data_IF_417405993985
#
_entry.id   IF_417405993985
#
_cell.length_a   1.000
_cell.length_b   1.000
_cell.length_c   1.000
_cell.angle_alpha   90.00
_cell.angle_beta   90.00
_cell.angle_gamma   90.00
#
_symmetry.space_group_name_H-M   'P 1'
#
loop_
_entity.id
_entity.type
_entity.pdbx_description
1 polymer ?
#
# COMPACT_ATOMS: atom_id res chain seq x y z
N UNK A 1 28.75 0.43 9.38
CA UNK A 1 29.14 1.00 10.66
C UNK A 1 28.84 2.46 10.63
N UNK A 2 29.35 2.83 9.03
CA UNK A 2 29.45 4.19 8.70
C UNK A 2 27.89 4.99 8.14
N UNK A 3 27.18 3.70 7.66
CA UNK A 3 25.68 4.18 7.86
C UNK A 3 24.79 4.59 8.67
N UNK A 4 25.11 3.98 9.97
CA UNK A 4 24.38 4.30 11.12
C UNK A 4 24.36 5.64 12.26
N UNK A 5 26.16 6.22 11.65
CA UNK A 5 26.23 7.31 12.26
C UNK A 5 25.79 8.64 10.89
N UNK A 6 25.71 8.09 9.74
CA UNK A 6 25.16 9.55 8.62
C UNK A 6 23.86 9.65 9.27
N UNK A 7 23.16 8.22 9.51
CA UNK A 7 21.91 8.77 9.84
C UNK A 7 21.07 9.41 10.86
N UNK A 8 22.08 8.90 11.97
CA UNK A 8 22.01 9.86 13.39
C UNK A 8 22.17 11.44 13.27
N UNK A 9 23.61 11.51 12.54
CA UNK A 9 23.41 12.83 12.20
C UNK A 9 21.93 13.64 11.35
N UNK A 10 21.76 12.76 10.24
CA UNK A 10 20.47 13.27 9.94
C UNK A 10 19.42 13.53 10.45
N UNK A 11 18.83 12.73 11.17
CA UNK A 11 18.16 12.67 12.38
C UNK A 11 18.37 14.14 13.64
N UNK A 12 19.29 14.05 13.73
CA UNK A 12 19.62 15.14 14.82
C UNK A 12 19.23 16.78 14.06
N UNK A 13 19.63 16.88 12.54
CA UNK A 13 19.48 17.58 11.67
C UNK A 13 17.96 18.16 11.17
N UNK A 14 17.43 17.06 11.58
CA UNK A 14 15.73 17.14 11.37
C UNK A 14 15.19 17.07 12.87
N UNK A 15 15.38 16.86 13.92
CA UNK A 15 14.82 17.23 15.12
C UNK A 15 15.42 18.92 15.04
N UNK A 16 16.38 19.41 14.95
CA UNK A 16 16.48 20.85 15.02
C UNK A 16 15.83 21.59 13.87
N UNK A 17 15.66 21.16 13.00
CA UNK A 17 15.23 21.66 12.10
C UNK A 17 13.26 21.74 12.40
N UNK A 18 12.99 20.96 12.84
CA UNK A 18 11.95 20.58 13.68
C UNK A 18 11.41 21.79 14.69
N UNK A 19 12.34 21.57 15.66
CA UNK A 19 12.31 22.48 16.88
C UNK A 19 11.90 24.01 16.34
N UNK A 20 12.88 24.50 15.52
CA UNK A 20 13.19 25.62 15.06
C UNK A 20 11.30 26.24 14.24
N UNK A 21 10.46 25.17 14.21
CA UNK A 21 9.12 25.70 13.39
C UNK A 21 8.06 24.83 14.27
N UNK A 22 9.09 25.10 15.96
CA UNK A 22 7.78 24.48 17.18
C UNK A 22 6.82 23.00 16.62
N UNK A 23 7.44 22.21 16.23
CA UNK A 23 7.55 20.81 15.81
C UNK A 23 8.16 19.71 16.83
N UNK A 24 7.89 18.84 17.44
CA UNK A 24 8.48 18.24 18.27
C UNK A 24 8.41 16.48 17.62
N UNK A 25 9.49 15.84 17.65
CA UNK A 25 9.60 14.70 16.96
C UNK A 25 9.23 13.33 18.54
N UNK A 26 8.34 12.40 17.70
CA UNK A 26 7.28 11.56 18.39
C UNK A 26 8.56 10.18 18.59
N UNK A 27 9.38 10.56 19.54
CA UNK A 27 10.65 9.24 19.29
C UNK A 27 9.73 7.85 19.60
N UNK A 28 9.05 7.41 20.75
CA UNK A 28 7.94 6.57 20.50
C UNK A 28 7.51 5.74 19.49
N UNK A 29 6.57 7.14 18.75
CA UNK A 29 6.58 6.34 17.41
C UNK A 29 7.40 6.11 16.26
N UNK A 30 8.51 6.38 16.22
CA UNK A 30 9.44 6.36 15.21
C UNK A 30 9.78 4.85 15.37
N UNK A 31 10.09 3.88 14.34
CA UNK A 31 10.40 2.69 14.14
C UNK A 31 11.64 2.79 13.24
N UNK A 32 12.66 2.17 13.29
CA UNK A 32 13.76 1.66 12.01
C UNK A 32 13.80 0.22 11.61
N UNK A 33 13.89 0.35 10.42
CA UNK A 33 13.95 -1.14 9.61
C UNK A 33 15.34 -0.98 9.19
N UNK A 34 16.13 -2.46 9.58
CA UNK A 34 17.25 -2.42 8.81
C UNK A 34 17.75 -3.85 8.50
N UNK A 35 18.51 -3.95 7.38
CA UNK A 35 18.25 -5.00 6.17
C UNK A 35 19.47 -5.85 7.13
N UNK A 36 19.92 -5.68 8.38
CA UNK A 36 21.42 -6.07 9.38
C UNK A 36 20.92 -6.13 10.88
N UNK A 37 21.70 -7.10 11.68
CA UNK A 37 21.81 -6.75 12.83
C UNK A 37 22.01 -5.31 13.52
N UNK A 38 20.69 -4.97 13.73
CA UNK A 38 21.30 -3.78 14.65
C UNK A 38 21.20 -3.98 15.98
N UNK A 39 22.06 -3.70 16.55
CA UNK A 39 22.03 -3.39 18.19
C UNK A 39 21.55 -1.97 18.60
N UNK A 40 20.36 -2.35 19.58
CA UNK A 40 19.87 -1.14 20.00
C UNK A 40 20.19 0.16 19.89
N UNK A 41 19.19 1.30 19.19
CA UNK A 41 19.33 2.54 18.72
C UNK A 41 18.80 3.50 19.66
N UNK A 42 19.83 4.24 20.04
CA UNK A 42 19.14 5.64 21.31
C UNK A 42 19.08 6.47 20.48
N UNK A 43 18.03 7.50 20.89
CA UNK A 43 18.04 8.75 20.59
C UNK A 43 17.74 9.61 21.87
N UNK A 44 18.07 10.47 22.32
CA UNK A 44 18.14 11.41 24.35
C UNK A 44 17.59 10.32 24.66
N UNK A 45 18.15 9.35 24.88
CA UNK A 45 17.87 7.83 25.94
C UNK A 45 17.02 7.50 26.03
N UNK A 46 16.61 7.35 24.97
CA UNK A 46 14.61 6.56 24.61
C UNK A 46 15.42 5.51 23.41
N UNK A 47 15.13 4.43 23.49
CA UNK A 47 15.38 3.22 22.58
C UNK A 47 14.47 3.39 21.44
N UNK A 48 14.66 3.40 20.35
CA UNK A 48 13.98 3.30 19.34
C UNK A 48 13.66 1.48 19.14
N UNK A 49 12.40 1.09 18.39
CA UNK A 49 12.00 0.13 17.83
C UNK A 49 12.46 -0.16 16.72
N UNK A 50 13.32 -1.74 16.75
CA UNK A 50 13.78 -2.00 15.57
C UNK A 50 12.59 -3.18 15.22
N UNK A 51 12.25 -2.62 13.81
CA UNK A 51 11.22 -2.92 13.05
C UNK A 51 11.02 -4.60 11.59
N UNK A 52 10.89 -5.43 11.28
CA UNK A 52 10.28 -6.19 10.12
C UNK A 52 10.04 -5.71 8.87
N UNK A 53 8.89 -4.75 9.53
CA UNK A 53 7.79 -4.74 9.00
C UNK A 53 7.04 -2.94 9.43
N UNK A 54 6.47 -2.06 8.37
CA UNK A 54 5.82 -1.19 9.29
C UNK A 54 4.93 -0.59 8.34
N UNK A 55 3.64 0.09 8.85
CA UNK A 55 2.88 0.33 7.81
C UNK A 55 3.25 2.46 7.82
N UNK A 56 3.51 2.79 6.37
CA UNK A 56 3.67 4.44 6.50
C UNK A 56 2.73 4.84 5.51
N UNK A 57 2.10 5.72 5.93
CA UNK A 57 0.92 6.23 4.90
C UNK A 57 -0.70 5.18 4.45
N UNK A 58 -0.35 4.08 5.40
CA UNK A 58 -1.23 3.22 5.18
C UNK A 58 -0.57 2.12 3.62
N UNK A 59 0.49 1.59 3.87
CA UNK A 59 1.06 0.96 2.72
C UNK A 59 1.79 0.02 3.34
N UNK A 60 2.37 -1.08 3.68
CA UNK A 60 2.91 -2.10 4.30
C UNK A 60 4.35 -1.87 3.50
N UNK A 61 5.08 -1.41 4.59
CA UNK A 61 6.79 -1.82 4.23
C UNK A 61 6.87 -2.83 4.94
N UNK A 62 8.38 -3.82 3.95
CA UNK A 62 8.87 -4.84 4.67
C UNK A 62 10.40 -4.84 4.39
N UNK A 63 11.51 -5.07 5.43
CA UNK A 63 12.80 -4.83 5.08
C UNK A 63 13.53 -5.99 3.84
N UNK A 64 12.70 -6.55 3.53
CA UNK A 64 13.10 -7.59 2.07
C UNK A 64 12.98 -7.16 0.96
N UNK A 65 11.89 -5.80 1.00
CA UNK A 65 11.12 -5.79 -0.06
C UNK A 65 10.63 -5.83 -0.85
N UNK A 66 9.60 -6.74 -0.13
CA UNK A 66 8.85 -7.85 -0.83
C UNK A 66 7.02 -7.22 -0.57
N UNK A 67 6.83 -6.57 -1.64
CA UNK A 67 5.31 -6.06 -1.49
C UNK A 67 4.30 -6.81 -2.01
N UNK A 68 4.67 -8.69 -2.02
CA UNK A 68 3.71 -9.32 -2.14
C UNK A 68 2.06 -9.38 -1.24
N UNK A 69 2.41 -8.74 -0.21
CA UNK A 69 1.66 -8.93 1.08
C UNK A 69 0.35 -7.78 0.51
N UNK A 70 1.15 -6.65 0.33
CA UNK A 70 0.50 -5.51 -0.11
C UNK A 70 -0.36 -5.32 -1.02
N UNK A 71 0.16 -6.11 -2.31
CA UNK A 71 -0.47 -5.99 -3.38
C UNK A 71 -1.66 -6.87 -3.45
N UNK A 72 -1.59 -8.35 -2.22
CA UNK A 72 -2.27 -8.80 -1.83
C UNK A 72 -3.97 -8.07 -1.30
N UNK A 73 -3.42 -7.13 -0.20
CA UNK A 73 -3.80 -6.67 0.85
C UNK A 73 -5.07 -5.26 -0.32
N UNK A 74 -4.11 -4.96 -1.20
CA UNK A 74 -4.99 -3.91 -2.53
C UNK A 74 -5.98 -4.75 -2.45
N UNK A 75 -5.62 -5.90 -3.34
CA UNK A 75 -6.59 -6.07 -4.58
C UNK A 75 -7.82 -6.96 -3.53
N UNK A 76 -7.66 -7.30 -2.54
CA UNK A 76 -8.91 -7.78 -1.44
C UNK A 76 -9.24 -6.29 -1.24
N UNK A 77 -9.47 -5.21 -0.97
CA UNK A 77 -9.50 -3.86 -0.54
C UNK A 77 -10.36 -3.78 -1.76
N UNK A 78 -10.08 -3.88 -3.17
CA UNK A 78 -10.83 -3.42 -4.43
C UNK A 78 -11.82 -4.32 -4.46
N UNK A 79 -11.50 -5.74 -4.24
CA UNK A 79 -12.58 -6.49 -4.21
C UNK A 79 -13.77 -6.06 -3.55
N UNK A 80 -13.83 -6.16 -2.13
CA UNK A 80 -14.76 -5.49 -1.46
C UNK A 80 -15.22 -4.20 -1.73
N UNK A 81 -14.48 -3.12 -2.00
CA UNK A 81 -15.20 -1.92 -2.47
C UNK A 81 -16.16 -2.26 -4.00
N UNK A 82 -15.98 -2.74 -4.77
CA UNK A 82 -16.39 -3.25 -5.94
C UNK A 82 -18.04 -3.98 -5.27
N UNK A 83 -18.09 -5.19 -4.72
CA UNK A 83 -18.69 -5.53 -4.13
C UNK A 83 -20.17 -5.02 -3.29
N UNK A 84 -19.64 -3.71 -2.67
CA UNK A 84 -20.01 -2.53 -2.22
C UNK A 84 -21.39 -1.64 -3.48
N UNK A 85 -20.39 -1.68 -4.88
CA UNK A 85 -20.67 -1.33 -5.61
C UNK A 85 -21.82 -2.02 -6.69
N UNK A 86 -22.35 -3.18 -6.31
CA UNK A 86 -23.00 -4.19 -6.50
C UNK A 86 -24.88 -3.70 -6.49
N UNK A 87 -24.70 -3.19 -5.35
CA UNK A 87 -26.57 -2.23 -4.98
C UNK A 87 -26.36 -1.74 -6.14
N UNK A 88 -25.30 -0.94 -6.56
CA UNK A 88 -25.76 0.58 -7.45
C UNK A 88 -26.09 -0.11 -8.37
N UNK A 89 -24.82 -0.70 -8.98
CA UNK A 89 -24.83 -1.51 -10.32
C UNK A 89 -26.09 -2.51 -10.47
N UNK A 90 -26.83 -2.57 -9.79
CA UNK A 90 -27.92 -3.29 -9.98
C UNK A 90 -29.23 -2.71 -10.21
N UNK A 91 -28.91 -1.54 -9.71
CA UNK A 91 -30.38 -0.22 -10.15
C UNK A 91 -30.44 0.34 -11.93
N UNK A 92 -31.77 -0.08 -12.28
CA UNK A 92 -31.88 0.11 -13.58
C UNK A 92 -31.73 1.63 -14.56
N UNK A 93 -31.16 3.01 -13.50
CA UNK A 93 -31.54 4.05 -14.09
C UNK A 93 -29.39 4.19 -14.77
N UNK A 94 -28.84 3.10 -14.41
CA UNK A 94 -27.29 3.55 -14.22
C UNK A 94 -26.70 2.83 -15.74
N UNK A 95 -26.12 3.51 -16.44
CA UNK A 95 -25.61 3.14 -17.42
C UNK A 95 -24.27 2.54 -17.42
N UNK A 96 -24.00 1.93 -18.28
CA UNK A 96 -22.67 1.39 -18.43
C UNK A 96 -21.34 2.00 -18.39
N UNK A 97 -21.41 2.97 -19.38
CA UNK A 97 -20.83 4.57 -18.86
C UNK A 97 -20.15 4.96 -17.72
N UNK A 98 -21.14 5.48 -16.67
CA UNK A 98 -21.70 5.82 -15.30
C UNK A 98 -20.66 4.34 -15.10
N UNK A 99 -20.80 3.56 -14.50
CA UNK A 99 -20.57 2.20 -13.77
C UNK A 99 -19.17 2.30 -13.94
N UNK A 100 -18.43 2.37 -14.97
CA UNK A 100 -17.22 2.32 -15.61
C UNK A 100 -16.75 3.67 -14.74
N UNK A 101 -17.05 4.80 -14.90
CA UNK A 101 -16.46 5.94 -14.07
C UNK A 101 -16.80 5.96 -12.81
N UNK A 102 -17.58 5.38 -11.97
CA UNK A 102 -17.67 4.73 -10.57
C UNK A 102 -16.27 3.75 -10.34
N UNK A 103 -16.15 3.19 -11.04
CA UNK A 103 -15.52 2.29 -10.63
C UNK A 103 -13.81 3.01 -10.73
N UNK A 104 -13.26 3.75 -11.46
CA UNK A 104 -12.50 4.66 -11.95
C UNK A 104 -12.38 5.35 -10.91
N UNK A 105 -13.14 5.82 -10.80
CA UNK A 105 -13.08 6.76 -9.29
C UNK A 105 -13.10 6.37 -7.97
N UNK A 106 -13.16 4.97 -7.84
CA UNK A 106 -13.55 4.57 -6.13
C UNK A 106 -12.59 3.14 -6.23
N UNK A 107 -12.75 2.18 -7.41
CA UNK A 107 -11.93 1.35 -6.84
C UNK A 107 -10.40 1.37 -7.20
N UNK A 108 -10.29 1.69 -8.61
CA UNK A 108 -8.72 1.61 -8.79
C UNK A 108 -8.11 2.61 -7.88
N UNK A 109 -8.41 3.63 -7.40
CA UNK A 109 -7.63 4.58 -6.26
C UNK A 109 -7.31 3.44 -4.94
N UNK A 110 -8.28 2.74 -4.40
CA UNK A 110 -8.05 1.58 -3.71
C UNK A 110 -6.98 0.46 -4.10
N UNK A 111 -6.97 0.35 -5.07
CA UNK A 111 -6.06 -1.16 -5.64
C UNK A 111 -4.50 -0.27 -6.35
N UNK A 112 -4.11 0.76 -6.73
CA UNK A 112 -3.12 1.42 -6.89
C UNK A 112 -2.47 2.26 -5.95
N UNK A 113 -3.34 2.37 -5.12
CA UNK A 113 -3.08 3.16 -3.85
C UNK A 113 -0.82 2.44 -3.43
N UNK A 114 -0.22 3.10 -3.30
CA UNK A 114 1.21 3.30 -3.10
C UNK A 114 2.02 2.20 -3.86
N UNK A 115 1.09 2.01 -5.28
CA UNK A 115 1.86 1.18 -5.96
C UNK A 115 3.50 1.34 -6.70
N UNK A 116 3.34 3.01 -6.66
CA UNK A 116 4.66 3.24 -7.08
C UNK A 116 5.90 3.21 -6.32
N UNK A 117 6.11 2.46 -5.12
CA UNK A 117 6.75 1.69 -4.00
C UNK A 117 6.81 -0.15 -4.55
N UNK A 118 6.43 -0.70 -5.29
CA UNK A 118 6.07 -1.82 -4.99
C UNK A 118 7.28 -2.16 -6.29
N UNK A 119 7.60 -3.52 -5.95
CA UNK A 119 8.77 -4.02 -6.78
C UNK A 119 7.85 -5.54 -7.09
N UNK A 120 6.91 -5.42 -7.94
CA UNK A 120 5.95 -6.47 -9.39
C UNK A 120 6.88 -7.21 -9.95
N UNK A 121 6.82 -8.52 -9.20
CA UNK A 121 7.29 -9.88 -9.38
C UNK A 121 6.38 -10.40 -10.53
N UNK A 122 6.87 -11.10 -11.66
CA UNK A 122 6.24 -12.25 -12.05
C UNK A 122 5.01 -12.72 -11.68
N UNK A 123 4.98 -13.08 -11.04
CA UNK A 123 3.94 -13.72 -9.85
C UNK A 123 2.77 -12.85 -9.65
N UNK A 124 3.20 -11.58 -8.71
CA UNK A 124 2.18 -10.36 -9.12
C UNK A 124 1.65 -9.86 -10.03
N UNK A 125 2.09 -9.97 -11.18
CA UNK A 125 1.40 -9.53 -12.27
C UNK A 125 0.43 -10.12 -12.52
N UNK A 126 1.15 -11.80 -12.43
CA UNK A 126 -0.29 -12.84 -12.36
C UNK A 126 -1.86 -12.68 -11.74
N UNK A 127 -1.47 -12.15 -10.67
CA UNK A 127 -2.77 -11.65 -9.88
C UNK A 127 -3.34 -10.59 -9.95
N UNK A 128 -2.57 -9.37 -10.43
CA UNK A 128 -3.00 -8.09 -10.94
C UNK A 128 -3.93 -8.63 -12.44
N UNK A 129 -3.86 -9.31 -13.04
CA UNK A 129 -3.91 -9.59 -14.65
C UNK A 129 -5.39 -10.44 -13.62
N UNK A 130 -5.46 -11.69 -13.01
CA UNK A 130 -6.50 -12.01 -12.65
C UNK A 130 -7.53 -11.10 -12.12
N UNK A 131 -7.20 -10.24 -11.00
CA UNK A 131 -7.78 -9.23 -10.97
C UNK A 131 -8.78 -8.36 -11.50
N UNK A 132 -7.77 -7.90 -12.82
CA UNK A 132 -8.63 -7.14 -13.53
C UNK A 132 -9.47 -7.91 -14.90
N UNK A 133 -9.23 -9.30 -14.87
CA UNK A 133 -10.07 -10.36 -15.49
C UNK A 133 -11.61 -10.33 -14.78
N UNK A 134 -11.37 -10.89 -13.44
CA UNK A 134 -12.48 -10.83 -12.66
C UNK A 134 -13.38 -9.46 -12.38
N UNK A 135 -12.49 -8.35 -12.54
CA UNK A 135 -13.33 -7.10 -12.42
C UNK A 135 -13.96 -7.01 -14.16
N UNK A 136 -13.55 -6.81 -14.68
CA UNK A 136 -13.88 -6.58 -15.89
C UNK A 136 -15.36 -7.97 -16.26
N UNK A 137 -15.19 -8.35 -15.82
CA UNK A 137 -16.37 -9.92 -16.07
C UNK A 137 -17.62 -9.87 -15.43
N UNK A 138 -17.22 -9.03 -13.73
CA UNK A 138 -18.05 -8.80 -12.82
C UNK A 138 -18.57 -7.55 -13.25
N UNK A 139 -18.01 -6.30 -13.87
CA UNK A 139 -18.75 -5.13 -14.58
C UNK A 139 -19.69 -5.52 -15.49
N UNK A 140 -19.11 -6.82 -16.53
CA UNK A 140 -20.20 -6.62 -17.81
C UNK A 140 -21.33 -8.01 -17.42
N UNK A 141 -21.16 -8.41 -16.19
CA UNK A 141 -22.03 -9.46 -16.09
C UNK A 141 -21.78 -10.53 -16.75
N UNK A 142 -20.60 -10.68 -17.14
CA UNK A 142 -20.24 -12.35 -17.73
C UNK A 142 -19.87 -13.24 -16.69
N UNK A 143 -20.89 -14.12 -16.94
CA UNK A 143 -20.47 -15.71 -15.87
C UNK A 143 -19.03 -15.81 -15.76
N UNK A 144 -18.63 -16.77 -14.93
CA UNK A 144 -17.15 -16.78 -14.88
C UNK A 144 -16.93 -18.23 -15.45
N UNK A 145 -18.13 -19.03 -16.08
CA UNK A 145 -18.43 -20.37 -16.35
C UNK A 145 -18.18 -19.78 -18.30
N UNK A 146 -18.85 -18.94 -18.42
CA UNK A 146 -18.13 -18.32 -20.08
C UNK A 146 -17.00 -18.36 -20.39
N UNK A 147 -16.63 -19.54 -21.58
CA UNK A 147 -15.45 -19.47 -22.20
C UNK A 147 -15.30 -18.63 -23.63
N UNK A 148 -15.21 -17.38 -23.09
CA UNK A 148 -14.89 -16.48 -24.41
C UNK A 148 -13.52 -16.05 -24.30
N UNK A 149 -12.98 -16.38 -25.74
CA UNK A 149 -11.36 -15.55 -25.72
C UNK A 149 -11.16 -14.48 -25.44
N UNK A 150 -10.04 -13.97 -25.06
CA UNK A 150 -9.82 -13.00 -24.94
C UNK A 150 -9.67 -12.28 -26.39
#
# INVERSE_FOLDING_TARGET
MAESEELKSLLMKVKEGSEKVGLKLNIQKMKIMASGPVTSWQIDGETVETVANFIFLGSKITVDGDCSHEIKRCLLLGRKVMSNLDSIFKSRGITLPTEVCLVKAMVFPVVIYGCETWTVKKAEYRRIDAFELWFWRRLLRVPSTARRSN
#
